data_IF_275805466033
#
_entry.id   IF_275805466033
#
_cell.length_a   1.000
_cell.length_b   1.000
_cell.length_c   1.000
_cell.angle_alpha   90.00
_cell.angle_beta   90.00
_cell.angle_gamma   90.00
#
_symmetry.space_group_name_H-M   'P 1'
#
loop_
_entity.id
_entity.type
_entity.pdbx_description
1 polymer ?
#
# COMPACT_ATOMS: atom_id res chain seq x y z
N UNK A 1 -54.97 -51.89 -17.69
CA UNK A 1 -53.67 -51.33 -16.93
C UNK A 1 -52.38 -51.26 -17.79
N UNK A 2 -52.72 -51.60 -19.37
CA UNK A 2 -50.81 -51.33 -19.49
C UNK A 2 -50.93 -49.90 -20.16
N UNK A 3 -51.99 -48.67 -20.22
CA UNK A 3 -51.79 -47.61 -20.11
C UNK A 3 -51.52 -46.50 -18.96
N UNK A 4 -51.64 -47.07 -18.22
CA UNK A 4 -51.05 -46.06 -16.84
C UNK A 4 -49.54 -46.31 -17.13
N UNK A 5 -49.05 -47.32 -16.79
CA UNK A 5 -47.52 -47.41 -16.90
C UNK A 5 -46.83 -46.75 -17.93
N UNK A 6 -47.44 -47.10 -18.60
CA UNK A 6 -46.67 -45.96 -20.44
C UNK A 6 -46.44 -44.61 -19.80
N UNK A 7 -47.53 -43.72 -19.24
CA UNK A 7 -47.57 -42.48 -18.81
C UNK A 7 -46.40 -42.03 -17.87
N UNK A 8 -46.30 -43.28 -16.73
CA UNK A 8 -45.27 -43.03 -15.79
C UNK A 8 -43.78 -43.17 -16.06
N UNK A 9 -43.25 -44.36 -17.37
CA UNK A 9 -42.58 -44.18 -18.07
C UNK A 9 -42.10 -42.85 -18.77
N UNK A 10 -43.30 -42.04 -19.70
CA UNK A 10 -42.86 -40.84 -19.89
C UNK A 10 -42.53 -39.73 -19.35
N UNK A 11 -43.35 -39.75 -17.58
CA UNK A 11 -42.61 -39.04 -17.15
C UNK A 11 -41.38 -38.76 -16.26
N UNK A 12 -40.78 -40.01 -16.07
CA UNK A 12 -39.52 -40.74 -15.96
C UNK A 12 -38.58 -40.18 -16.80
N UNK A 13 -38.79 -40.49 -18.12
CA UNK A 13 -38.34 -39.79 -19.11
C UNK A 13 -37.88 -38.47 -19.48
N UNK A 14 -39.20 -37.80 -19.16
CA UNK A 14 -38.91 -36.15 -19.07
C UNK A 14 -38.11 -35.66 -18.19
N UNK A 15 -38.46 -36.29 -16.94
CA UNK A 15 -37.83 -35.19 -15.84
C UNK A 15 -36.05 -36.62 -16.02
N UNK A 16 -35.68 -37.35 -16.89
CA UNK A 16 -34.39 -37.71 -17.24
C UNK A 16 -33.76 -37.18 -18.48
N UNK A 17 -34.42 -36.33 -18.56
CA UNK A 17 -34.22 -35.09 -20.30
C UNK A 17 -33.70 -34.26 -19.84
N UNK A 18 -34.85 -33.64 -18.47
CA UNK A 18 -34.31 -32.47 -18.02
C UNK A 18 -33.29 -32.48 -17.16
N UNK A 19 -32.46 -33.57 -16.31
CA UNK A 19 -31.68 -33.53 -15.73
C UNK A 19 -30.43 -33.44 -16.52
N UNK A 20 -30.68 -34.27 -17.51
CA UNK A 20 -29.58 -34.87 -18.22
C UNK A 20 -29.16 -33.20 -19.18
N UNK A 21 -30.19 -32.24 -19.56
CA UNK A 21 -29.61 -30.88 -20.01
C UNK A 21 -29.05 -30.18 -18.79
N UNK A 22 -29.55 -30.22 -17.76
CA UNK A 22 -29.23 -29.52 -16.56
C UNK A 22 -27.60 -29.68 -16.48
N UNK A 23 -27.24 -31.29 -16.32
CA UNK A 23 -25.79 -31.15 -16.41
C UNK A 23 -25.18 -31.23 -17.49
N UNK A 24 -25.67 -31.51 -18.73
CA UNK A 24 -25.24 -30.92 -19.88
C UNK A 24 -24.68 -29.24 -19.47
N UNK A 25 -25.38 -28.28 -19.07
CA UNK A 25 -25.40 -27.14 -18.66
C UNK A 25 -24.41 -26.81 -17.98
N UNK A 26 -24.33 -27.40 -16.84
CA UNK A 26 -23.20 -27.32 -15.94
C UNK A 26 -21.62 -28.34 -16.72
N UNK A 27 -21.70 -29.29 -17.92
CA UNK A 27 -20.10 -29.62 -17.61
C UNK A 27 -19.89 -28.33 -18.71
N UNK A 28 -20.52 -27.70 -19.38
CA UNK A 28 -20.09 -26.33 -20.61
C UNK A 28 -19.79 -25.64 -19.69
N UNK A 29 -20.33 -25.30 -18.14
CA UNK A 29 -19.87 -24.23 -17.71
C UNK A 29 -18.38 -24.39 -16.82
N UNK A 30 -18.49 -25.87 -16.76
CA UNK A 30 -17.32 -26.57 -15.72
C UNK A 30 -15.99 -26.28 -16.81
N UNK A 31 -16.60 -26.57 -18.31
CA UNK A 31 -15.38 -26.09 -19.29
C UNK A 31 -15.00 -24.98 -19.73
N UNK A 32 -15.55 -24.15 -19.64
CA UNK A 32 -15.34 -22.65 -20.03
C UNK A 32 -14.53 -22.29 -18.82
N UNK A 33 -14.79 -22.87 -17.26
CA UNK A 33 -13.95 -22.20 -15.85
C UNK A 33 -12.66 -22.97 -16.70
N UNK A 34 -12.48 -23.94 -16.75
CA UNK A 34 -11.24 -24.81 -17.18
C UNK A 34 -10.23 -23.81 -17.77
N UNK A 35 -11.27 -23.65 -19.46
CA UNK A 35 -10.55 -22.78 -20.17
C UNK A 35 -10.03 -21.19 -19.70
N UNK A 36 -10.55 -20.95 -18.89
CA UNK A 36 -9.61 -19.57 -18.03
C UNK A 36 -8.90 -19.78 -16.70
N UNK A 37 -9.12 -21.25 -16.32
CA UNK A 37 -8.04 -21.35 -15.37
C UNK A 37 -6.63 -21.81 -16.11
N UNK A 38 -6.80 -22.18 -17.43
CA UNK A 38 -5.43 -22.61 -18.27
C UNK A 38 -4.81 -21.15 -18.48
N UNK A 39 -6.11 -20.25 -19.26
CA UNK A 39 -5.10 -19.08 -19.91
C UNK A 39 -4.82 -17.99 -18.55
N UNK A 40 -5.32 -18.32 -17.02
CA UNK A 40 -4.66 -17.44 -15.72
C UNK A 40 -2.88 -18.14 -16.11
N UNK A 41 -3.09 -19.41 -15.63
CA UNK A 41 -1.68 -20.27 -15.72
C UNK A 41 -0.70 -19.28 -17.01
N UNK A 42 -1.20 -19.58 -17.99
CA UNK A 42 -0.39 -19.30 -19.05
C UNK A 42 0.31 -17.48 -19.06
N UNK A 43 -0.69 -16.75 -18.68
CA UNK A 43 -0.79 -15.28 -18.88
C UNK A 43 0.38 -14.90 -17.44
N UNK A 44 0.20 -15.60 -16.04
CA UNK A 44 0.98 -15.24 -14.63
C UNK A 44 2.03 -15.74 -15.07
N UNK A 45 2.58 -17.27 -15.84
CA UNK A 45 3.62 -17.49 -16.05
C UNK A 45 4.36 -16.41 -16.89
N UNK A 46 3.91 -16.19 -17.92
CA UNK A 46 4.43 -15.23 -18.99
C UNK A 46 4.86 -14.13 -18.25
N UNK A 47 3.90 -13.18 -17.43
CA UNK A 47 4.36 -12.29 -17.02
C UNK A 47 5.16 -12.06 -15.51
N UNK A 48 5.59 -13.33 -15.05
CA UNK A 48 6.48 -13.98 -13.92
C UNK A 48 7.74 -14.11 -14.79
N UNK A 49 7.73 -14.77 -15.86
CA UNK A 49 9.32 -14.82 -16.68
C UNK A 49 9.35 -13.52 -16.88
N UNK A 50 8.45 -12.69 -17.48
CA UNK A 50 9.44 -10.92 -17.75
C UNK A 50 9.84 -10.82 -16.48
N UNK A 51 8.98 -10.20 -15.57
CA UNK A 51 9.36 -9.88 -13.77
C UNK A 51 10.79 -10.31 -13.82
N UNK A 52 10.47 -11.76 -13.56
CA UNK A 52 12.25 -12.24 -13.17
C UNK A 52 13.49 -11.71 -13.81
N UNK A 53 12.84 -11.74 -15.63
CA UNK A 53 13.74 -11.58 -16.49
C UNK A 53 14.64 -9.87 -16.58
N UNK A 54 13.49 -8.84 -16.00
CA UNK A 54 13.71 -7.65 -15.98
C UNK A 54 14.21 -7.11 -14.36
N UNK A 55 13.84 -8.17 -13.53
CA UNK A 55 14.50 -7.77 -12.42
C UNK A 55 15.70 -8.60 -12.46
N UNK A 56 16.39 -9.46 -13.07
CA UNK A 56 17.92 -9.57 -13.08
C UNK A 56 18.85 -8.90 -14.20
N UNK A 57 18.07 -8.26 -15.22
CA UNK A 57 18.48 -7.50 -16.37
C UNK A 57 18.96 -5.94 -15.09
N UNK A 58 18.33 -5.72 -14.37
CA UNK A 58 18.20 -4.41 -13.55
C UNK A 58 19.24 -4.31 -12.53
N UNK A 59 19.58 -5.85 -11.97
CA UNK A 59 20.32 -5.97 -11.04
C UNK A 59 21.81 -6.10 -11.86
N UNK A 60 22.00 -6.61 -12.61
CA UNK A 60 23.25 -6.99 -13.57
C UNK A 60 23.52 -5.47 -13.98
N UNK A 61 22.83 -4.80 -14.47
CA UNK A 61 22.96 -3.02 -14.44
C UNK A 61 23.96 -2.52 -13.11
N UNK A 62 22.80 -2.57 -12.29
CA UNK A 62 23.02 -2.53 -10.99
C UNK A 62 24.25 -2.47 -10.37
N UNK A 63 24.64 -3.55 -10.62
CA UNK A 63 25.74 -4.36 -9.64
C UNK A 63 27.08 -3.94 -10.83
N UNK A 64 27.11 -3.99 -12.01
CA UNK A 64 28.13 -3.84 -13.34
C UNK A 64 28.59 -2.26 -12.76
N UNK A 65 27.59 -1.21 -12.77
CA UNK A 65 28.04 0.60 -12.64
C UNK A 65 28.60 0.71 -11.13
N UNK A 66 28.27 -0.28 -10.21
CA UNK A 66 29.12 -0.30 -8.47
C UNK A 66 30.55 -0.91 -9.24
N UNK A 67 30.83 -2.13 -9.74
CA UNK A 67 32.05 -2.43 -9.69
C UNK A 67 32.83 -1.39 -11.07
N UNK A 68 32.44 -0.77 -11.80
CA UNK A 68 32.77 0.57 -12.51
C UNK A 68 33.57 1.60 -11.84
N UNK A 69 32.39 2.06 -10.94
CA UNK A 69 32.51 3.08 -10.06
C UNK A 69 34.10 3.06 -9.37
N UNK A 70 33.92 1.59 -8.54
CA UNK A 70 34.75 1.19 -7.45
C UNK A 70 36.36 1.13 -8.62
N UNK A 71 36.29 0.59 -9.78
CA UNK A 71 37.49 0.43 -10.20
C UNK A 71 38.04 1.76 -10.81
N UNK A 72 37.32 2.72 -10.86
CA UNK A 72 37.47 4.18 -11.68
C UNK A 72 38.26 5.10 -10.40
N UNK A 73 37.50 4.88 -9.04
CA UNK A 73 38.34 5.27 -8.03
C UNK A 73 39.56 4.92 -7.45
N UNK A 74 39.88 3.56 -7.61
CA UNK A 74 40.85 2.50 -7.52
C UNK A 74 42.33 3.20 -8.84
N UNK A 75 41.68 3.83 -9.89
CA UNK A 75 42.88 4.34 -10.74
C UNK A 75 43.18 5.63 -10.39
N UNK A 76 42.16 6.58 -9.88
CA UNK A 76 42.05 7.75 -9.58
C UNK A 76 43.20 7.88 -8.60
N UNK A 77 43.12 6.74 -7.52
CA UNK A 77 44.01 6.82 -6.09
C UNK A 77 45.38 6.55 -6.65
N UNK A 78 45.53 5.34 -7.85
CA UNK A 78 46.98 5.27 -8.54
C UNK A 78 47.81 6.28 -9.37
N UNK A 79 46.69 7.07 -9.93
CA UNK A 79 47.00 8.58 -10.75
C UNK A 79 47.33 9.38 -9.62
N UNK A 80 47.13 9.44 -8.76
CA UNK A 80 46.81 10.53 -7.61
C UNK A 80 48.51 10.75 -7.19
N UNK A 81 48.21 9.15 -6.18
CA UNK A 81 49.60 8.91 -6.52
C UNK A 81 51.05 8.93 -7.03
N UNK A 82 50.96 8.62 -8.40
CA UNK A 82 51.76 8.26 -9.76
C UNK A 82 51.74 10.43 -9.44
N UNK A 83 50.87 11.28 -9.78
CA UNK A 83 51.33 12.55 -9.89
C UNK A 83 51.83 13.07 -8.94
N UNK A 84 51.45 12.77 -7.59
CA UNK A 84 52.44 13.58 -6.49
C UNK A 84 53.81 13.03 -6.59
N UNK A 85 53.98 11.92 -6.43
CA UNK A 85 55.55 11.39 -6.46
C UNK A 85 56.56 11.92 -7.20
N UNK A 86 55.75 11.81 -8.50
CA UNK A 86 57.06 11.87 -9.89
C UNK A 86 57.58 13.74 -9.91
N UNK A 87 56.81 14.27 -9.54
CA UNK A 87 56.87 15.84 -9.97
C UNK A 87 58.45 15.90 -8.77
N UNK A 88 58.46 15.50 -7.78
CA UNK A 88 59.63 15.87 -7.11
C UNK A 88 61.31 15.37 -7.84
N UNK A 89 60.71 14.05 -8.28
CA UNK A 89 62.04 13.53 -9.19
C UNK A 89 62.05 14.23 -10.78
N UNK A 90 60.86 15.07 -11.42
CA UNK A 90 61.19 16.01 -12.53
C UNK A 90 62.18 16.93 -12.03
N UNK A 91 61.75 17.12 -10.80
CA UNK A 91 62.22 18.72 -10.16
C UNK A 91 63.99 18.57 -9.80
N UNK A 92 64.10 17.44 -9.17
CA UNK A 92 65.43 16.67 -9.13
C UNK A 92 66.05 16.45 -10.83
N UNK A 93 65.42 15.99 -11.50
CA UNK A 93 65.91 15.87 -13.03
C UNK A 93 66.45 16.90 -13.75
N UNK A 94 65.88 18.20 -13.56
CA UNK A 94 65.71 19.78 -13.85
C UNK A 94 67.43 20.21 -13.03
N UNK A 95 67.42 19.57 -11.92
CA UNK A 95 68.71 20.29 -10.97
C UNK A 95 69.91 19.55 -11.37
N UNK A 96 70.13 18.41 -11.58
CA UNK A 96 70.61 17.74 -12.07
C UNK A 96 71.10 18.23 -13.59
N UNK A 97 70.28 18.69 -14.57
CA UNK A 97 70.06 18.81 -16.66
C UNK A 97 71.14 20.29 -15.82
N UNK A 98 70.07 21.38 -15.13
CA UNK A 98 71.42 22.40 -14.83
C UNK A 98 72.68 22.67 -14.30
N UNK A 99 72.94 21.66 -13.11
CA UNK A 99 74.04 21.12 -13.22
C UNK A 99 75.25 21.06 -13.93
N UNK A 100 74.65 20.10 -14.91
CA UNK A 100 75.44 19.32 -15.97
C UNK A 100 75.61 20.46 -17.15
N UNK A 101 74.73 20.78 -17.54
CA UNK A 101 75.16 22.34 -18.76
C UNK A 101 75.68 23.15 -18.06
N UNK A 102 75.97 23.89 -16.81
CA UNK A 102 76.74 24.68 -16.18
C UNK A 102 77.92 24.29 -15.68
N UNK A 103 78.26 22.60 -15.73
CA UNK A 103 80.05 22.05 -15.63
C UNK A 103 80.15 22.23 -17.04
N UNK A 104 79.33 21.58 -17.94
CA UNK A 104 79.85 21.62 -19.40
C UNK A 104 80.25 22.97 -20.15
N UNK A 105 79.33 24.29 -19.07
CA UNK A 105 80.12 25.37 -19.31
C UNK A 105 81.35 25.80 -19.10
N UNK A 106 81.60 25.67 -18.09
CA UNK A 106 82.89 25.93 -16.86
C UNK A 106 84.12 24.86 -17.48
N UNK A 107 83.83 23.72 -18.42
CA UNK A 107 84.73 23.22 -18.43
C UNK A 107 85.18 23.70 -19.88
N UNK A 108 84.33 24.20 -20.82
CA UNK A 108 84.80 25.01 -22.40
C UNK A 108 85.51 26.28 -21.37
N UNK A 109 85.01 27.05 -21.09
CA UNK A 109 85.76 28.21 -20.19
C UNK A 109 86.68 28.21 -19.91
N UNK A 110 87.60 27.00 -19.12
CA UNK A 110 88.37 26.66 -18.55
C UNK A 110 89.58 25.55 -19.44
N UNK A 111 89.21 25.13 -20.60
CA UNK A 111 89.45 24.75 -21.63
C UNK A 111 90.02 25.87 -22.42
N UNK A 112 89.31 26.65 -22.42
CA UNK A 112 89.78 27.88 -23.89
C UNK A 112 90.64 28.70 -23.05
N UNK A 113 90.52 28.95 -21.56
CA UNK A 113 91.70 29.65 -20.92
C UNK A 113 93.11 28.72 -20.54
N UNK A 114 93.23 27.47 -20.65
CA UNK A 114 94.33 26.74 -20.84
C UNK A 114 95.12 27.05 -21.86
N UNK A 115 94.17 26.70 -23.03
CA UNK A 115 94.79 26.56 -24.53
C UNK A 115 95.13 27.79 -24.93
N UNK A 116 95.27 29.08 -24.32
CA UNK A 116 95.59 30.43 -24.67
C UNK A 116 97.22 30.61 -24.74
N UNK A 117 97.44 30.20 -26.02
CA UNK A 117 99.05 30.52 -26.46
C UNK A 117 99.55 32.18 -25.68
N UNK A 118 99.25 32.77 -25.22
CA UNK A 118 99.37 34.17 -24.55
C UNK A 118 98.65 34.56 -23.33
N UNK A 119 99.00 33.81 -21.77
CA UNK A 119 97.69 34.00 -20.78
C UNK A 119 97.41 35.70 -20.67
N UNK A 120 96.12 35.18 -20.88
CA UNK A 120 95.42 36.68 -20.37
C UNK A 120 94.97 35.80 -19.29
N UNK A 121 95.74 36.35 -18.36
CA UNK A 121 95.98 36.62 -16.30
C UNK A 121 94.04 36.31 -16.35
N UNK A 122 93.24 37.33 -16.47
CA UNK A 122 92.09 37.91 -16.83
C UNK A 122 91.07 36.53 -17.06
N UNK A 123 91.43 36.13 -17.71
CA UNK A 123 90.32 34.87 -18.22
C UNK A 123 90.40 33.64 -17.24
N UNK A 124 91.97 33.46 -17.00
CA UNK A 124 92.37 32.93 -15.85
C UNK A 124 91.48 32.80 -14.56
N UNK A 125 91.87 33.56 -14.34
CA UNK A 125 91.44 34.58 -12.98
C UNK A 125 89.63 34.60 -12.66
N UNK A 126 88.71 34.53 -14.00
CA UNK A 126 87.37 34.65 -14.18
C UNK A 126 87.00 33.53 -13.61
N UNK A 127 87.43 31.85 -14.71
CA UNK A 127 87.66 30.91 -14.86
C UNK A 127 87.82 30.55 -13.30
N UNK A 128 89.00 30.63 -12.53
CA UNK A 128 89.31 30.26 -11.02
C UNK A 128 87.99 30.49 -10.26
N UNK A 129 87.73 32.17 -10.53
CA UNK A 129 87.02 32.57 -9.39
C UNK A 129 85.48 31.98 -9.50
N UNK A 130 85.17 31.42 -10.78
CA UNK A 130 83.50 30.49 -11.05
C UNK A 130 83.80 29.59 -10.32
N UNK A 131 84.97 28.63 -10.51
CA UNK A 131 85.21 27.35 -10.21
C UNK A 131 84.79 27.36 -8.67
N UNK A 132 85.31 28.21 -8.25
CA UNK A 132 85.52 28.69 -6.54
C UNK A 132 84.06 28.21 -6.22
N UNK A 133 82.77 29.13 -6.99
CA UNK A 133 81.58 29.45 -6.68
C UNK A 133 80.88 28.11 -7.13
N UNK A 134 81.15 27.41 -7.86
CA UNK A 134 80.24 26.40 -8.53
C UNK A 134 80.16 24.89 -7.65
N UNK A 135 81.01 25.29 -6.20
CA UNK A 135 80.87 24.30 -5.27
C UNK A 135 80.78 22.33 -6.09
N UNK A 136 82.28 22.46 -6.81
CA UNK A 136 82.45 21.29 -7.76
C UNK A 136 82.37 19.91 -7.02
N UNK A 137 82.70 20.05 -5.73
CA UNK A 137 82.74 19.16 -4.88
C UNK A 137 81.61 18.12 -4.00
N UNK A 138 80.41 18.71 -3.92
CA UNK A 138 79.05 18.67 -3.81
C UNK A 138 78.10 18.28 -5.37
N UNK A 139 77.36 16.96 -4.99
CA UNK A 139 76.47 16.92 -5.94
C UNK A 139 75.20 16.82 -5.26
N UNK A 140 74.14 17.12 -5.66
CA UNK A 140 72.89 17.30 -5.38
C UNK A 140 72.64 15.66 -5.04
N UNK A 141 71.72 15.70 -3.98
CA UNK A 141 71.41 13.79 -3.52
C UNK A 141 69.93 13.50 -4.19
N UNK A 142 69.94 12.35 -4.71
CA UNK A 142 68.70 11.63 -5.40
C UNK A 142 68.44 10.97 -4.68
N UNK A 143 67.06 10.49 -4.29
CA UNK A 143 66.31 9.21 -3.71
C UNK A 143 66.83 8.02 -3.91
N UNK A 144 66.44 7.21 -3.19
CA UNK A 144 66.86 5.33 -3.47
C UNK A 144 65.87 4.78 -3.94
N UNK A 145 66.04 4.27 -4.88
CA UNK A 145 64.93 3.45 -5.17
C UNK A 145 63.86 2.79 -4.21
N UNK A 146 64.50 2.70 -3.08
CA UNK A 146 63.80 2.18 -2.05
C UNK A 146 62.83 3.29 -1.04
N UNK A 147 62.91 4.39 -1.43
CA UNK A 147 62.83 5.31 -0.95
C UNK A 147 61.56 6.38 -1.69
N UNK A 148 61.64 5.76 -3.28
CA UNK A 148 60.42 5.63 -4.29
C UNK A 148 59.37 5.25 -4.15
N UNK A 149 57.99 5.51 -4.30
CA UNK A 149 56.94 4.70 -3.87
C UNK A 149 56.53 3.71 -5.11
N UNK A 150 56.58 2.14 -4.52
CA UNK A 150 56.12 1.16 -5.72
C UNK A 150 54.91 0.69 -5.72
N UNK A 151 53.84 0.97 -7.01
CA UNK A 151 52.78 1.44 -6.93
C UNK A 151 52.15 -0.06 -6.98
N UNK A 152 51.08 -1.11 -6.00
CA UNK A 152 50.91 -2.09 -6.18
C UNK A 152 49.44 -2.08 -5.68
N UNK A 153 48.43 -3.24 -6.46
CA UNK A 153 46.94 -3.27 -6.06
C UNK A 153 47.27 -4.35 -5.46
N UNK A 154 46.12 -4.52 -3.96
CA UNK A 154 46.03 -6.04 -3.40
C UNK A 154 44.14 -5.88 -3.83
N UNK A 155 44.12 -7.05 -4.42
CA UNK A 155 42.61 -7.78 -4.92
C UNK A 155 42.49 -8.95 -3.83
N UNK A 156 41.17 -8.77 -3.55
CA UNK A 156 40.65 -9.92 -2.60
C UNK A 156 39.94 -10.76 -3.29
N UNK A 157 39.85 -12.09 -3.44
CA UNK A 157 39.20 -13.09 -4.26
C UNK A 157 38.05 -13.63 -3.25
N UNK A 158 37.71 -12.91 -1.88
CA UNK A 158 36.66 -13.46 -1.00
C UNK A 158 35.34 -13.17 -1.60
N UNK A 159 35.14 -11.68 -2.23
CA UNK A 159 33.72 -11.26 -2.62
C UNK A 159 33.39 -11.92 -3.74
N UNK A 160 33.87 -12.80 -4.62
CA UNK A 160 33.44 -13.82 -5.95
C UNK A 160 32.46 -14.48 -5.07
N UNK A 161 33.05 -15.45 -3.56
CA UNK A 161 32.32 -16.21 -3.16
C UNK A 161 31.14 -15.60 -2.56
N UNK A 162 31.37 -14.51 -1.93
CA UNK A 162 29.95 -14.24 -1.48
C UNK A 162 29.17 -13.53 -2.38
N UNK A 163 29.47 -13.28 -2.87
CA UNK A 163 28.54 -12.56 -4.75
C UNK A 163 27.56 -13.53 -4.42
N UNK A 164 28.56 -15.05 -4.77
CA UNK A 164 27.71 -16.36 -5.86
C UNK A 164 26.94 -16.74 -4.60
N UNK A 165 27.28 -16.87 -3.34
CA UNK A 165 26.30 -17.13 -2.55
C UNK A 165 24.99 -16.48 -1.83
N UNK A 166 25.09 -15.28 -2.36
CA UNK A 166 23.87 -14.28 -2.35
C UNK A 166 23.38 -14.41 -3.74
N UNK A 167 23.52 -14.61 -5.05
CA UNK A 167 22.75 -14.30 -5.83
C UNK A 167 22.03 -15.68 -5.90
N UNK A 168 22.60 -16.80 -5.65
CA UNK A 168 21.86 -18.24 -5.57
C UNK A 168 21.07 -18.30 -4.81
N UNK A 169 20.63 -17.39 -3.32
CA UNK A 169 19.65 -17.26 -2.75
C UNK A 169 18.61 -16.16 -3.06
N UNK A 170 18.70 -15.48 -4.03
CA UNK A 170 18.14 -14.45 -4.96
C UNK A 170 16.87 -14.65 -5.33
N UNK A 171 15.72 -14.33 -4.65
CA UNK A 171 14.12 -14.81 -5.45
C UNK A 171 13.79 -16.30 -5.01
N UNK A 172 12.57 -16.15 -5.22
CA UNK A 172 11.80 -17.67 -5.10
C UNK A 172 10.58 -17.72 -6.09
N UNK A 173 10.00 -18.84 -6.87
CA UNK A 173 8.55 -19.24 -7.09
C UNK A 173 8.11 -19.94 -6.73
N UNK A 174 6.86 -19.07 -6.29
CA UNK A 174 5.67 -20.02 -5.81
C UNK A 174 4.40 -20.73 -6.54
N UNK A 175 4.22 -21.79 -6.65
CA UNK A 175 3.15 -22.06 -7.78
C UNK A 175 1.92 -21.61 -6.81
N UNK A 176 1.97 -21.03 -6.18
CA UNK A 176 0.56 -20.68 -5.26
C UNK A 176 0.63 -19.39 -4.56
N UNK A 177 0.29 -18.41 -4.70
CA UNK A 177 -0.07 -17.19 -3.35
C UNK A 177 0.01 -17.62 -1.72
N UNK A 178 0.05 -17.66 -1.52
CA UNK A 178 0.23 -17.84 0.86
C UNK A 178 -1.49 -17.39 0.88
N UNK A 179 -1.95 -16.68 -0.06
CA UNK A 179 -3.51 -15.74 0.00
C UNK A 179 -4.28 -15.90 -0.69
N UNK A 180 -5.25 -15.69 -0.60
CA UNK A 180 -6.30 -15.35 -1.62
C UNK A 180 -7.84 -14.44 -1.45
N UNK A 181 -8.16 -13.63 -1.99
CA UNK A 181 -9.65 -13.19 -1.53
C UNK A 181 -10.59 -14.09 -1.85
N UNK A 182 -10.89 -14.47 -1.03
CA UNK A 182 -12.36 -15.34 -0.42
C UNK A 182 -13.34 -14.99 -0.55
N UNK A 183 -13.95 -13.61 -0.13
CA UNK A 183 -15.28 -12.88 -0.70
C UNK A 183 -14.93 -11.30 -1.20
N UNK A 184 -15.82 -10.61 -1.28
CA UNK A 184 -15.91 -9.45 -2.09
C UNK A 184 -18.13 -8.99 -1.56
N UNK A 185 -17.66 -8.30 -0.57
CA UNK A 185 -19.53 -7.56 -0.16
C UNK A 185 -19.93 -6.52 -0.16
N UNK A 186 -20.49 -6.25 -1.42
CA UNK A 186 -21.12 -4.68 -1.03
C UNK A 186 -21.33 -4.14 -0.18
N UNK A 187 -20.98 -2.68 -0.09
CA UNK A 187 -21.78 -1.86 0.53
C UNK A 187 -21.94 -0.50 0.52
N UNK A 188 -22.73 0.11 0.96
CA UNK A 188 -23.05 1.31 0.69
C UNK A 188 -21.75 2.42 0.01
N UNK A 189 -21.68 2.65 -1.32
CA UNK A 189 -20.33 3.56 -1.63
C UNK A 189 -18.62 2.53 -0.94
N UNK A 190 -19.06 1.19 -0.97
CA UNK A 190 -17.92 0.63 -0.50
C UNK A 190 -17.60 -0.77 -0.76
N UNK A 191 -16.66 -1.61 -0.50
CA UNK A 191 -16.82 -2.82 -0.42
C UNK A 191 -15.69 -3.82 0.71
N UNK A 192 -17.16 -4.55 1.12
CA UNK A 192 -15.64 -5.20 2.39
C UNK A 192 -15.20 -6.07 1.66
N UNK A 193 -13.62 -6.03 1.58
CA UNK A 193 -12.54 -7.55 0.78
C UNK A 193 -12.55 -8.35 2.12
N UNK A 194 -12.38 -9.97 2.06
CA UNK A 194 -11.99 -10.43 3.10
C UNK A 194 -11.04 -11.77 1.96
N UNK A 195 -10.44 -11.73 2.63
CA UNK A 195 -9.28 -12.97 2.61
C UNK A 195 -8.66 -14.01 3.51
N UNK A 196 -8.55 -15.26 2.51
CA UNK A 196 -7.77 -16.45 3.60
C UNK A 196 -6.66 -16.16 2.90
N UNK A 197 -6.19 -17.43 4.31
CA UNK A 197 -4.93 -18.15 3.95
C UNK A 197 -4.84 -19.38 3.42
N UNK A 198 -4.11 -19.41 1.97
CA UNK A 198 -4.42 -21.16 1.21
C UNK A 198 -3.31 -21.67 1.81
N UNK A 199 -2.21 -21.43 2.11
CA UNK A 199 -1.01 -22.72 2.99
C UNK A 199 -0.98 -22.43 4.30
N UNK A 200 -1.34 -23.68 4.80
CA UNK A 200 -1.10 -24.06 6.48
C UNK A 200 0.02 -23.72 7.13
N UNK A 201 1.12 -23.49 6.11
CA UNK A 201 2.35 -23.58 6.90
C UNK A 201 3.08 -22.46 6.68
N UNK A 202 2.50 -21.42 6.00
CA UNK A 202 3.06 -20.11 5.84
C UNK A 202 2.19 -19.36 7.45
N UNK A 203 3.07 -18.50 8.11
CA UNK A 203 2.93 -17.84 9.08
C UNK A 203 2.78 -16.30 8.51
N UNK A 204 1.38 -15.89 8.00
CA UNK A 204 1.64 -14.76 8.01
C UNK A 204 1.84 -13.80 9.17
N UNK A 205 2.65 -12.40 9.12
CA UNK A 205 2.67 -11.66 10.19
C UNK A 205 1.99 -9.97 9.41
N UNK A 206 1.63 -9.72 8.49
CA UNK A 206 0.95 -9.05 8.22
C UNK A 206 0.56 -9.26 6.04
N UNK A 207 -0.90 -8.54 6.07
CA UNK A 207 -1.32 -8.41 4.69
C UNK A 207 -1.06 -7.08 3.56
N UNK A 208 -1.25 -7.38 2.88
CA UNK A 208 -1.15 -6.28 1.73
C UNK A 208 -2.23 -5.66 0.67
N UNK A 209 -3.39 -4.98 0.82
CA UNK A 209 -4.45 -4.64 0.08
C UNK A 209 -4.56 -3.99 -0.55
N UNK A 210 -4.53 -3.99 -2.08
CA UNK A 210 -4.64 -3.15 -3.34
C UNK A 210 -5.95 -3.05 -4.07
N UNK A 211 -6.18 -2.00 -4.59
CA UNK A 211 -7.22 -2.22 -5.45
C UNK A 211 -6.87 -0.97 -6.45
N UNK A 212 -7.55 -1.10 -7.70
CA UNK A 212 -7.64 0.42 -8.64
C UNK A 212 -9.13 -0.11 -9.15
N UNK A 213 -9.13 1.67 -9.88
CA UNK A 213 -10.44 1.30 -11.24
C UNK A 213 -10.18 0.55 -12.44
N UNK A 214 -10.98 0.04 -12.86
CA UNK A 214 -10.51 -1.68 -14.02
C UNK A 214 -10.13 -0.47 -14.94
N UNK A 215 -10.50 0.46 -15.06
CA UNK A 215 -9.84 1.59 -16.16
C UNK A 215 -8.59 2.04 -15.81
N UNK A 216 -7.76 1.92 -14.90
CA UNK A 216 -6.88 2.56 -13.81
C UNK A 216 -5.45 1.67 -14.42
N UNK A 217 -4.62 1.90 -14.81
CA UNK A 217 -3.17 1.34 -14.97
C UNK A 217 -2.19 1.09 -13.62
N UNK A 218 -2.47 1.65 -12.93
CA UNK A 218 -1.63 1.52 -11.20
C UNK A 218 -3.03 0.60 -10.14
N UNK A 219 -2.20 0.27 -9.02
CA UNK A 219 -2.74 -0.38 -8.22
C UNK A 219 -2.06 0.76 -6.82
N UNK A 220 -2.89 1.02 -5.88
CA UNK A 220 -3.13 1.67 -4.68
C UNK A 220 -3.25 0.64 -3.30
N UNK A 221 -2.44 0.97 -2.43
CA UNK A 221 -2.88 0.46 -1.36
C UNK A 221 -3.61 0.65 -0.03
N UNK A 222 -4.91 0.26 -0.47
CA UNK A 222 -5.60 0.42 0.39
C UNK A 222 -5.42 -0.28 2.55
N UNK A 223 -4.68 -1.21 2.54
CA UNK A 223 -4.64 -1.79 3.75
C UNK A 223 -3.39 -2.04 3.83
N UNK A 224 -2.41 -2.11 5.27
CA UNK A 224 -1.55 -2.80 5.51
C UNK A 224 -1.75 -3.41 6.86
N UNK A 225 -1.42 -4.48 7.68
CA UNK A 225 -1.73 -4.57 8.74
C UNK A 225 -1.98 -6.71 8.90
N UNK A 226 -2.40 -6.98 10.17
CA UNK A 226 -2.59 -8.34 10.06
C UNK A 226 -4.21 -8.84 10.43
N UNK A 227 -5.01 -7.91 10.10
CA UNK A 227 -6.24 -8.46 9.81
C UNK A 227 -6.57 -9.38 8.81
N UNK A 228 -7.85 -9.83 8.54
CA UNK A 228 -7.87 -10.53 7.56
C UNK A 228 -9.07 -10.00 6.64
N UNK A 229 -9.46 -8.84 6.74
CA UNK A 229 -10.59 -8.03 5.97
C UNK A 229 -10.53 -6.54 5.89
N UNK A 230 -11.15 -5.83 5.13
CA UNK A 230 -10.71 -4.39 5.22
C UNK A 230 -12.17 -3.99 4.18
N UNK A 231 -12.79 -2.98 4.64
CA UNK A 231 -13.78 -2.09 4.14
C UNK A 231 -12.94 -1.12 3.57
N UNK A 232 -12.90 -1.11 2.10
CA UNK A 232 -12.51 -0.17 1.13
C UNK A 232 -13.61 0.85 0.82
N UNK A 233 -13.16 1.61 1.22
CA UNK A 233 -14.55 3.24 1.05
C UNK A 233 -14.20 3.65 -0.14
N UNK A 234 -15.26 4.80 -0.49
CA UNK A 234 -15.05 5.64 -1.19
C UNK A 234 -14.56 5.16 -2.88
N UNK A 235 -15.94 3.80 -3.21
CA UNK A 235 -16.00 3.06 -4.08
C UNK A 235 -17.15 4.28 -4.91
N UNK A 236 -16.95 4.33 -6.34
CA UNK A 236 -17.80 4.85 -7.11
C UNK A 236 -19.11 4.06 -7.87
N UNK A 237 -19.90 3.99 -7.12
CA UNK A 237 -21.12 2.80 -7.59
C UNK A 237 -21.35 2.80 -8.60
N UNK A 238 -21.45 1.55 -9.50
CA UNK A 238 -21.74 1.07 -11.02
C UNK A 238 -19.76 1.52 -11.65
N UNK A 239 -19.13 1.21 -10.70
CA UNK A 239 -17.84 1.30 -11.52
C UNK A 239 -16.92 -0.08 -11.34
N UNK A 240 -16.43 -0.79 -11.99
CA UNK A 240 -15.58 -1.83 -11.74
C UNK A 240 -14.21 -1.70 -10.99
N UNK A 241 -14.05 -2.17 -10.01
CA UNK A 241 -12.55 -2.30 -9.41
C UNK A 241 -12.20 -3.57 -9.37
N UNK A 242 -10.78 -3.60 -9.49
CA UNK A 242 -10.06 -5.16 -9.32
C UNK A 242 -9.10 -4.61 -7.77
N UNK A 243 -8.97 -6.05 -7.38
CA UNK A 243 -9.03 -6.22 -6.24
C UNK A 243 -7.60 -7.58 -5.79
N UNK A 244 -6.46 -7.11 -4.98
CA UNK A 244 -5.31 -8.15 -5.12
C UNK A 244 -4.62 -8.45 -3.61
N UNK A 245 -4.62 -8.91 -3.15
CA UNK A 245 -3.88 -9.31 -1.81
C UNK A 245 -2.69 -9.95 -1.71
N UNK A 246 -1.68 -9.76 -0.62
CA UNK A 246 -0.17 -10.28 -0.64
C UNK A 246 -0.03 -10.58 0.67
N UNK A 247 0.89 -11.31 1.25
CA UNK A 247 1.45 -11.46 2.98
C UNK A 247 2.54 -11.48 2.77
N UNK A 248 3.33 -11.17 3.98
CA UNK A 248 4.83 -10.92 4.26
C UNK A 248 4.61 -12.04 5.52
N UNK A 249 5.53 -12.41 5.91
CA UNK A 249 5.89 -13.64 6.96
C UNK A 249 6.81 -14.71 7.04
N UNK A 250 7.09 -15.54 7.76
CA UNK A 250 7.99 -16.53 7.92
C UNK A 250 9.40 -15.91 8.51
N UNK A 251 9.59 -14.54 9.23
CA UNK A 251 10.49 -13.95 9.54
C UNK A 251 11.35 -12.98 8.15
N UNK A 252 10.63 -13.06 7.00
CA UNK A 252 10.65 -12.25 5.81
C UNK A 252 10.02 -10.99 5.58
N UNK A 253 11.44 -9.94 5.16
CA UNK A 253 10.63 -9.06 5.18
C UNK A 253 9.59 -8.55 3.81
N UNK A 254 10.43 -9.70 2.48
CA UNK A 254 9.66 -9.32 1.41
C UNK A 254 8.17 -9.72 1.17
N UNK A 255 7.45 -9.31 0.27
CA UNK A 255 6.16 -9.66 0.09
C UNK A 255 5.58 -11.00 -0.72
N UNK A 256 5.07 -11.81 -0.41
CA UNK A 256 4.79 -12.81 -1.11
C UNK A 256 4.04 -12.47 -2.43
N UNK A 257 3.98 -13.30 -3.48
CA UNK A 257 3.38 -13.34 -4.86
C UNK A 257 1.61 -12.93 -4.60
N UNK A 258 1.07 -11.87 -5.14
CA UNK A 258 -0.26 -11.29 -5.03
C UNK A 258 -1.34 -12.71 -5.62
N UNK A 259 -2.29 -12.49 -4.98
CA UNK A 259 -3.71 -13.47 -4.78
C UNK A 259 -4.08 -13.34 -6.58
N UNK A 260 -4.69 -13.57 -6.99
CA UNK A 260 -5.85 -13.89 -8.25
C UNK A 260 -6.51 -12.19 -7.94
N UNK A 261 -6.15 -11.92 -9.02
CA UNK A 261 -7.42 -10.88 -9.39
C UNK A 261 -8.48 -10.50 -9.61
N UNK A 262 -9.52 -10.18 -8.29
CA UNK A 262 -10.70 -10.31 -8.07
C UNK A 262 -11.36 -8.82 -8.81
N UNK A 263 -12.55 -9.29 -9.47
CA UNK A 263 -13.14 -7.70 -9.73
C UNK A 263 -14.56 -7.22 -8.95
N UNK A 264 -14.59 -6.31 -8.34
CA UNK A 264 -16.47 -6.39 -7.94
C UNK A 264 -16.64 -4.48 -8.39
N UNK A 265 -17.43 -4.35 -8.22
CA UNK A 265 -18.38 -2.95 -7.50
C UNK A 265 -19.70 -3.13 -6.57
N UNK A 266 -20.06 -1.68 -6.21
CA UNK A 266 -21.36 -1.76 -5.25
C UNK A 266 -22.01 -0.90 -6.56
N UNK A 267 -23.34 -1.28 -6.24
CA UNK A 267 -24.65 -0.98 -6.83
C UNK A 267 -25.14 0.34 -5.98
N UNK A 268 -24.62 0.26 -4.92
CA UNK A 268 -25.51 0.98 -3.12
C UNK A 268 -24.79 2.30 -3.47
N UNK A 269 -25.68 3.49 -3.22
CA UNK A 269 -25.08 4.80 -3.34
C UNK A 269 -24.82 4.66 -1.77
N UNK A 270 -23.72 5.85 -1.78
CA UNK A 270 -23.05 6.30 -0.25
C UNK A 270 -23.92 7.03 0.53
N UNK A 271 -23.73 6.23 1.78
CA UNK A 271 -24.60 7.09 2.95
C UNK A 271 -23.64 8.50 3.10
N UNK A 272 -25.16 9.56 3.26
CA UNK A 272 -24.60 11.01 3.03
C UNK A 272 -25.34 11.44 3.90
N UNK A 273 -25.24 12.49 4.86
CA UNK A 273 -25.96 13.48 5.65
C UNK A 273 -26.36 14.45 4.51
N UNK A 274 -27.55 15.45 5.25
CA UNK A 274 -28.63 15.80 4.63
C UNK A 274 -27.46 17.56 4.25
N UNK A 275 -27.43 18.11 3.26
CA UNK A 275 -26.83 19.28 3.55
C UNK A 275 -27.67 20.79 3.48
N UNK A 276 -27.31 21.90 4.31
CA UNK A 276 -27.98 22.98 4.19
C UNK A 276 -28.91 22.90 5.62
N UNK A 277 -28.65 22.38 6.24
CA UNK A 277 -28.91 22.18 7.47
C UNK A 277 -28.40 22.95 8.65
N UNK A 278 -28.98 23.88 9.00
CA UNK A 278 -28.41 25.37 9.90
C UNK A 278 -27.85 24.23 11.93
N UNK A 279 -26.88 24.14 12.21
CA UNK A 279 -26.67 23.88 13.37
C UNK A 279 -25.50 22.69 13.23
N UNK A 280 -25.29 22.08 11.72
CA UNK A 280 -24.37 21.28 11.36
C UNK A 280 -23.22 21.39 10.57
N UNK A 281 -22.08 20.91 10.75
CA UNK A 281 -21.29 21.24 9.45
C UNK A 281 -20.43 19.85 9.03
N UNK A 282 -20.57 20.03 7.93
CA UNK A 282 -20.57 18.16 7.14
C UNK A 282 -19.24 18.30 6.75
N UNK A 283 -18.40 17.47 6.44
CA UNK A 283 -16.87 17.06 6.14
C UNK A 283 -17.20 17.26 4.40
N UNK A 284 -16.27 17.40 3.65
CA UNK A 284 -16.70 17.69 1.80
C UNK A 284 -17.15 16.05 1.05
N UNK A 285 -17.02 15.39 1.67
CA UNK A 285 -17.71 14.03 1.09
C UNK A 285 -19.08 13.89 2.45
N UNK A 286 -19.25 14.50 2.93
CA UNK A 286 -20.63 14.48 3.09
C UNK A 286 -20.90 13.71 4.13
N UNK A 287 -19.99 12.65 4.69
CA UNK A 287 -20.50 11.85 5.64
C UNK A 287 -19.80 11.60 7.16
N UNK A 288 -19.49 12.69 7.40
CA UNK A 288 -19.32 13.58 8.97
C UNK A 288 -19.75 14.70 8.59
N UNK A 289 -20.95 14.37 10.18
CA UNK A 289 -21.46 15.36 10.34
C UNK A 289 -21.15 16.35 12.48
N UNK A 290 -20.66 17.20 11.90
CA UNK A 290 -20.01 18.22 13.37
C UNK A 290 -21.38 18.64 13.59
N UNK A 291 -21.76 18.58 15.02
CA UNK A 291 -22.62 19.49 15.73
C UNK A 291 -22.00 21.04 15.60
N UNK A 292 -22.57 22.06 15.81
CA UNK A 292 -21.62 23.41 15.58
C UNK A 292 -22.67 24.08 16.79
N UNK A 293 -21.81 25.39 16.86
CA UNK A 293 -22.45 26.59 18.09
C UNK A 293 -24.00 27.32 17.61
N UNK A 294 -24.36 26.97 16.50
CA UNK A 294 -25.57 27.43 15.76
C UNK A 294 -26.66 26.65 16.24
N UNK A 295 -27.63 27.29 16.84
CA UNK A 295 -29.07 26.77 17.17
C UNK A 295 -29.44 25.75 16.11
N UNK A 296 -29.91 24.67 16.71
CA UNK A 296 -30.38 23.56 15.84
C UNK A 296 -31.60 23.10 16.88
N UNK A 297 -32.82 23.16 16.10
CA UNK A 297 -33.73 22.75 16.58
C UNK A 297 -34.21 21.14 16.28
N UNK A 298 -33.35 19.94 15.56
CA UNK A 298 -33.97 18.90 15.22
C UNK A 298 -33.05 17.97 14.36
N UNK A 299 -33.06 17.17 13.99
CA UNK A 299 -32.41 15.99 13.80
C UNK A 299 -31.62 16.16 12.18
N UNK A 300 -30.69 16.11 12.11
CA UNK A 300 -29.79 16.08 11.21
C UNK A 300 -30.31 14.68 10.09
N UNK A 301 -31.08 14.41 8.98
CA UNK A 301 -31.34 13.23 8.29
C UNK A 301 -30.20 13.13 7.48
N UNK A 302 -30.34 11.45 6.56
CA UNK A 302 -29.41 11.23 5.20
C UNK A 302 -30.02 11.93 4.58
N UNK A 303 -29.53 12.30 3.45
CA UNK A 303 -29.63 12.95 2.08
C UNK A 303 -30.86 12.50 1.54
N UNK A 304 -31.45 10.86 1.50
CA UNK A 304 -32.08 9.76 0.79
C UNK A 304 -32.30 8.73 1.64
N UNK A 305 -33.19 8.06 1.53
CA UNK A 305 -33.63 6.68 2.42
C UNK A 305 -32.41 6.00 1.61
N UNK A 306 -31.36 5.55 2.18
CA UNK A 306 -30.11 5.00 1.55
C UNK A 306 -29.96 3.59 2.03
N UNK A 307 -30.68 3.10 3.60
CA UNK A 307 -30.30 2.08 4.41
C UNK A 307 -31.49 1.03 4.03
N UNK A 308 -30.99 0.33 3.52
CA UNK A 308 -31.78 -1.12 2.86
C UNK A 308 -31.81 -2.11 4.24
N UNK A 309 -32.50 -2.84 4.33
CA UNK A 309 -32.85 -4.03 5.01
C UNK A 309 -31.66 -5.26 4.24
N UNK A 310 -31.01 -5.88 4.95
CA UNK A 310 -29.91 -6.76 5.11
C UNK A 310 -28.62 -5.90 5.03
N UNK A 311 -28.52 -4.53 5.37
CA UNK A 311 -27.49 -3.84 5.44
C UNK A 311 -27.01 -3.98 6.95
N UNK A 312 -25.53 -3.37 7.02
CA UNK A 312 -24.74 -3.32 8.69
C UNK A 312 -24.50 -1.41 8.41
N UNK A 313 -25.46 -0.70 8.94
CA UNK A 313 -25.08 0.72 8.87
C UNK A 313 -24.38 1.22 9.91
N UNK A 314 -23.51 1.85 9.96
CA UNK A 314 -22.31 1.76 10.71
C UNK A 314 -22.29 3.39 11.11
N UNK A 315 -22.14 3.56 12.33
CA UNK A 315 -21.60 5.08 12.81
C UNK A 315 -20.54 5.03 13.65
N UNK A 316 -19.69 5.88 13.75
CA UNK A 316 -18.39 5.90 14.71
C UNK A 316 -18.17 7.45 15.12
N UNK A 317 -18.31 7.44 16.30
CA UNK A 317 -18.43 8.76 16.96
C UNK A 317 -16.82 8.47 16.86
N UNK A 318 -16.39 10.31 16.55
CA UNK A 318 -15.47 10.79 16.54
C UNK A 318 -14.69 11.52 17.90
N UNK A 319 -15.79 13.00 17.89
CA UNK A 319 -15.86 13.56 19.58
C UNK A 319 -16.92 13.30 19.82
N UNK A 320 -16.93 13.68 21.33
CA UNK A 320 -18.07 13.97 21.79
C UNK A 320 -18.86 15.39 22.55
N UNK A 321 -19.83 15.75 22.45
CA UNK A 321 -20.02 17.09 23.50
C UNK A 321 -20.73 16.39 24.78
N UNK A 322 -21.39 17.84 25.21
CA UNK A 322 -22.22 17.41 26.57
C UNK A 322 -23.30 16.82 25.89
N UNK A 323 -23.49 15.98 27.03
CA UNK A 323 -25.19 14.54 26.52
C UNK A 323 -25.78 15.68 26.92
N UNK A 324 -27.42 15.08 25.73
CA UNK A 324 -28.46 15.48 26.75
C UNK A 324 -29.28 14.45 26.20
N UNK A 325 -30.44 14.31 27.05
CA UNK A 325 -31.74 13.51 26.97
C UNK A 325 -32.27 12.99 25.92
N UNK A 326 -32.10 14.23 25.06
CA UNK A 326 -32.70 14.19 23.35
C UNK A 326 -31.82 14.23 22.11
N UNK A 327 -30.20 13.46 23.03
CA UNK A 327 -29.56 13.47 22.37
C UNK A 327 -29.85 11.49 21.54
N UNK A 328 -29.05 11.32 20.10
CA UNK A 328 -29.20 10.17 19.34
C UNK A 328 -29.02 10.17 18.04
N UNK A 329 -28.54 8.80 17.47
CA UNK A 329 -28.47 8.55 16.69
C UNK A 329 -29.47 7.28 16.15
N UNK A 330 -30.17 7.14 15.20
CA UNK A 330 -31.29 6.06 14.76
C UNK A 330 -31.26 6.04 13.52
N UNK A 331 -32.46 5.07 12.85
CA UNK A 331 -33.22 4.90 11.92
C UNK A 331 -34.43 5.37 11.61
N UNK A 332 -35.48 5.93 10.66
CA UNK A 332 -36.71 6.45 10.31
C UNK A 332 -37.24 5.73 9.24
N UNK A 333 -38.31 5.61 9.44
CA UNK A 333 -39.24 5.46 7.38
C UNK A 333 -39.47 6.77 7.00
N UNK A 334 -39.75 7.83 8.00
CA UNK A 334 -39.90 9.19 6.84
C UNK A 334 -39.59 10.34 7.74
N UNK A 335 -38.94 10.95 6.54
CA UNK A 335 -38.29 12.64 7.55
C UNK A 335 -39.18 13.02 8.47
N UNK A 336 -39.40 13.92 9.24
CA UNK A 336 -39.92 14.85 10.39
C UNK A 336 -39.11 16.21 10.90
N UNK A 337 -39.54 17.52 10.77
CA UNK A 337 -39.48 18.33 11.41
C UNK A 337 -39.41 17.78 13.27
N UNK A 338 -38.46 17.53 13.85
CA UNK A 338 -39.11 16.95 15.04
C UNK A 338 -37.32 17.03 15.84
N UNK A 339 -37.42 17.40 17.24
CA UNK A 339 -36.13 17.74 18.29
C UNK A 339 -35.33 16.31 18.34
N UNK A 340 -35.68 14.95 17.96
CA UNK A 340 -35.22 13.65 18.33
C UNK A 340 -35.60 12.76 17.36
N UNK A 341 -34.88 11.68 17.12
CA UNK A 341 -35.64 10.29 16.55
C UNK A 341 -36.19 9.67 17.57
N UNK A 342 -36.29 9.98 18.70
CA UNK A 342 -37.00 9.68 19.89
C UNK A 342 -39.10 9.18 19.65
N UNK A 343 -38.90 8.92 18.22
CA UNK A 343 -40.59 8.96 18.16
C UNK A 343 -41.08 8.12 17.68
N UNK A 344 -42.31 7.87 17.31
CA UNK A 344 -43.13 6.84 16.08
C UNK A 344 -42.25 6.94 14.99
N UNK A 345 -42.16 5.28 14.15
CA UNK A 345 -41.53 5.24 13.41
C UNK A 345 -40.02 4.92 13.29
N UNK A 346 -39.30 5.39 14.45
CA UNK A 346 -37.58 5.73 14.64
C UNK A 346 -37.56 4.68 15.28
N UNK A 347 -36.25 4.26 15.08
CA UNK A 347 -35.43 3.56 16.24
C UNK A 347 -34.18 4.26 16.38
N UNK A 348 -33.54 4.70 17.35
CA UNK A 348 -32.18 5.27 17.79
C UNK A 348 -32.03 4.53 19.04
N UNK A 349 -30.42 5.15 19.25
CA UNK A 349 -29.63 4.94 20.50
C UNK A 349 -29.27 6.09 20.97
N UNK A 350 -29.78 6.87 22.43
CA UNK A 350 -28.91 8.05 22.88
C UNK A 350 -27.73 7.82 23.26
N UNK A 351 -27.10 9.04 23.35
CA UNK A 351 -25.59 8.90 23.49
C UNK A 351 -25.60 8.45 25.27
N UNK A 352 -26.63 8.05 26.12
CA UNK A 352 -26.54 7.07 27.35
C UNK A 352 -26.22 5.93 27.16
N UNK A 353 -26.48 5.46 25.86
CA UNK A 353 -26.92 3.87 25.61
C UNK A 353 -28.12 3.11 25.78
N UNK A 354 -29.34 4.29 26.29
CA UNK A 354 -30.61 3.93 26.32
C UNK A 354 -30.80 3.79 25.06
N UNK A 355 -31.80 2.77 24.65
CA UNK A 355 -32.61 2.54 22.99
C UNK A 355 -34.14 2.50 23.05
N UNK A 356 -34.74 3.12 21.93
CA UNK A 356 -35.68 3.69 21.78
C UNK A 356 -36.40 3.14 20.58
N UNK A 357 -37.28 2.48 20.58
CA UNK A 357 -38.00 1.66 19.40
C UNK A 357 -39.67 2.48 19.60
N UNK A 358 -40.18 2.93 18.44
CA UNK A 358 -41.22 3.74 18.24
C UNK A 358 -41.56 5.05 19.26
N UNK A 359 -40.29 5.51 19.57
CA UNK A 359 -40.52 6.96 20.49
C UNK A 359 -40.44 5.99 22.48
N UNK A 360 -40.33 5.12 22.49
CA UNK A 360 -40.48 3.69 23.73
C UNK A 360 -38.99 3.55 24.50
N UNK A 361 -38.95 3.70 25.03
CA UNK A 361 -37.54 3.14 25.75
C UNK A 361 -37.34 2.20 26.33
N UNK A 362 -36.04 0.89 25.95
CA UNK A 362 -36.24 -0.76 25.79
C UNK A 362 -35.90 -0.19 27.43
N UNK A 363 -36.23 -1.58 28.36
CA UNK A 363 -35.13 -2.04 29.36
C UNK A 363 -33.70 -2.13 29.23
N UNK A 364 -33.29 -2.71 28.18
CA UNK A 364 -31.81 -3.30 27.40
C UNK A 364 -31.22 -1.80 27.10
N UNK A 365 -30.06 -1.43 27.95
CA UNK A 365 -29.38 -0.29 26.95
C UNK A 365 -27.81 -0.89 26.99
N UNK A 366 -27.49 0.14 25.73
CA UNK A 366 -26.17 -0.69 25.61
C UNK A 366 -24.83 0.08 26.67
N UNK A 367 -23.71 0.51 26.54
CA UNK A 367 -23.02 0.96 26.97
C UNK A 367 -22.67 2.62 26.59
N UNK A 368 -22.72 2.98 27.07
CA UNK A 368 -22.77 4.90 26.87
C UNK A 368 -21.50 5.38 26.10
N UNK A 369 -21.73 6.26 24.77
CA UNK A 369 -21.01 6.43 23.68
C UNK A 369 -19.47 7.22 23.97
N UNK A 370 -18.82 7.39 23.31
CA UNK A 370 -17.55 7.41 24.03
C UNK A 370 -16.85 7.88 22.38
N UNK A 371 -15.62 8.24 22.64
CA UNK A 371 -14.79 8.64 21.75
C UNK A 371 -14.18 7.59 20.83
N UNK A 372 -14.39 7.41 19.73
CA UNK A 372 -14.04 5.87 18.98
C UNK A 372 -15.29 4.78 18.79
N UNK A 373 -16.37 5.26 20.18
CA UNK A 373 -17.39 4.25 19.79
C UNK A 373 -18.08 3.90 18.39
N UNK A 374 -18.18 2.48 17.82
CA UNK A 374 -19.03 2.30 17.10
C UNK A 374 -20.35 2.00 17.27
N UNK A 375 -21.67 2.18 16.46
CA UNK A 375 -22.66 2.12 16.57
C UNK A 375 -23.61 1.14 15.47
N UNK A 376 -23.67 0.03 15.24
CA UNK A 376 -24.41 -0.89 14.35
C UNK A 376 -26.16 -1.15 13.91
N UNK A 377 -26.63 -0.55 13.27
CA UNK A 377 -27.48 -1.35 13.01
C UNK A 377 -27.48 -2.31 11.83
N UNK A 378 -28.54 -3.22 12.24
CA UNK A 378 -28.49 -4.69 11.80
C UNK A 378 -29.89 -4.82 11.68
N UNK A 379 -30.48 -5.06 10.35
CA UNK A 379 -32.05 -5.01 10.15
C UNK A 379 -32.32 -6.17 9.14
N UNK A 380 -33.29 -7.09 9.50
CA UNK A 380 -33.95 -8.26 8.85
C UNK A 380 -35.46 -8.76 8.95
N UNK A 381 -35.82 -7.98 7.39
CA UNK A 381 -37.14 -8.52 6.96
C UNK A 381 -37.20 -9.85 7.73
N UNK A 382 -38.86 -10.06 8.42
CA UNK A 382 -38.97 -11.25 8.93
C UNK A 382 -40.50 -11.43 8.25
N UNK A 383 -40.34 -12.55 7.23
CA UNK A 383 -41.76 -12.96 6.31
C UNK A 383 -42.85 -13.26 7.47
N UNK A 384 -44.11 -12.74 7.92
CA UNK A 384 -44.88 -13.18 8.36
C UNK A 384 -45.75 -13.93 7.35
N UNK A 385 -46.34 -15.32 7.94
CA UNK A 385 -46.46 -16.52 7.30
C UNK A 385 -48.42 -15.62 6.93
N UNK A 386 -48.83 -15.68 5.76
CA UNK A 386 -50.26 -15.13 5.42
C UNK A 386 -51.24 -15.36 6.60
N UNK A 387 -51.58 -14.65 7.65
CA UNK A 387 -52.46 -14.85 8.42
C UNK A 387 -53.26 -13.19 7.71
N UNK A 388 -54.83 -14.08 7.33
CA UNK A 388 -55.84 -13.29 6.72
C UNK A 388 -56.28 -12.41 7.91
N UNK A 389 -56.45 -11.07 7.56
CA UNK A 389 -57.36 -10.24 8.05
C UNK A 389 -56.91 -9.06 8.51
N UNK A 390 -55.45 -8.52 8.72
CA UNK A 390 -54.82 -7.59 9.25
C UNK A 390 -54.02 -7.14 8.11
N UNK A 391 -53.80 -5.55 7.45
CA UNK A 391 -52.90 -5.12 6.14
C UNK A 391 -51.44 -5.51 6.52
N UNK A 392 -50.88 -5.46 5.66
CA UNK A 392 -49.67 -5.90 6.05
C UNK A 392 -48.51 -4.99 6.48
N UNK A 393 -48.43 -5.86 7.67
CA UNK A 393 -47.46 -5.42 8.89
C UNK A 393 -46.36 -5.54 8.45
N UNK A 394 -45.07 -4.94 8.04
CA UNK A 394 -43.67 -5.67 7.93
C UNK A 394 -43.00 -5.72 9.63
N UNK A 395 -42.62 -7.26 9.71
CA UNK A 395 -42.14 -7.61 11.08
C UNK A 395 -40.33 -7.12 10.62
N UNK A 396 -39.67 -6.50 11.63
CA UNK A 396 -38.43 -6.53 11.27
C UNK A 396 -37.75 -7.14 12.27
N UNK A 397 -36.75 -8.13 11.94
CA UNK A 397 -35.73 -7.87 13.28
C UNK A 397 -34.65 -6.65 13.42
N UNK A 398 -34.00 -6.36 14.27
CA UNK A 398 -33.54 -5.05 14.57
C UNK A 398 -32.37 -5.74 15.29
N UNK A 399 -30.88 -5.87 14.83
CA UNK A 399 -29.89 -6.10 16.18
C UNK A 399 -29.35 -4.34 16.23
N UNK A 400 -29.22 -3.75 17.20
CA UNK A 400 -27.71 -2.35 17.71
C UNK A 400 -26.92 -3.41 18.38
N UNK A 401 -25.64 -2.86 17.78
CA UNK A 401 -24.37 -3.20 18.60
C UNK A 401 -23.78 -2.00 18.64
N UNK A 402 -23.09 -1.93 19.83
CA UNK A 402 -22.08 -0.82 20.26
C UNK A 402 -20.84 -1.35 21.26
N UNK A 403 -19.68 -1.50 20.93
CA UNK A 403 -18.20 -1.64 21.58
C UNK A 403 -18.21 -3.66 21.42
N UNK A 404 -19.00 -4.13 23.01
CA UNK A 404 -19.07 -5.74 23.06
C UNK A 404 -20.46 -6.30 23.50
N UNK A 405 -21.50 -4.92 23.23
CA UNK A 405 -22.78 -5.73 23.65
C UNK A 405 -23.60 -4.94 22.49
N UNK A 406 -24.81 -6.11 22.52
CA UNK A 406 -25.88 -6.22 21.48
C UNK A 406 -27.36 -6.15 22.02
N UNK A 407 -28.20 -5.21 21.25
CA UNK A 407 -29.46 -5.40 21.58
C UNK A 407 -30.33 -6.03 20.69
N UNK A 408 -31.08 -7.07 20.72
CA UNK A 408 -32.06 -7.37 19.33
C UNK A 408 -33.69 -7.29 19.88
N UNK A 409 -34.22 -6.84 19.34
CA UNK A 409 -35.46 -6.58 18.99
C UNK A 409 -36.58 -6.46 17.66
N UNK A 410 -37.92 -6.28 17.94
CA UNK A 410 -39.03 -6.45 17.03
C UNK A 410 -39.14 -4.94 16.60
N UNK A 411 -39.40 -4.60 15.45
CA UNK A 411 -39.46 -3.21 14.91
C UNK A 411 -40.97 -3.60 14.27
N UNK A 412 -42.09 -3.30 14.36
CA UNK A 412 -43.45 -3.38 13.67
C UNK A 412 -43.69 -2.21 12.92
N UNK A 413 -44.09 -2.26 11.64
CA UNK A 413 -43.98 -1.34 10.87
C UNK A 413 -45.49 -1.74 10.28
N UNK A 414 -46.54 -0.69 9.84
CA UNK A 414 -47.63 -0.41 9.31
C UNK A 414 -47.82 -0.46 7.98
N UNK A 415 -46.53 -0.05 7.90
CA UNK A 415 -46.49 0.18 6.08
C UNK A 415 -45.09 -0.26 5.82
N UNK A 416 -44.90 -1.23 4.41
CA UNK A 416 -44.09 -1.90 3.58
C UNK A 416 -42.61 -0.69 3.39
N UNK A 417 -41.53 -1.04 3.73
CA UNK A 417 -40.76 0.08 2.76
C UNK A 417 -39.80 -0.44 2.93
N UNK A 418 -38.62 0.10 1.68
CA UNK A 418 -37.68 -1.08 1.71
C UNK A 418 -36.29 -0.49 1.76
N UNK A 419 -36.35 1.33 1.70
CA UNK A 419 -35.52 1.81 2.20
C UNK A 419 -35.72 2.90 3.47
N UNK A 420 -34.77 3.17 4.45
CA UNK A 420 -34.58 3.84 5.66
C UNK A 420 -33.67 5.26 5.54
N UNK A 421 -34.42 6.18 6.46
CA UNK A 421 -33.48 7.28 6.45
C UNK A 421 -32.67 6.94 7.95
N UNK A 422 -31.47 7.41 7.94
CA UNK A 422 -30.87 7.69 8.74
C UNK A 422 -30.52 9.27 9.17
N UNK A 423 -30.63 9.11 10.81
CA UNK A 423 -30.22 10.61 11.12
C UNK A 423 -29.68 10.58 12.93
N UNK A 424 -29.47 11.76 13.03
CA UNK A 424 -28.69 12.42 14.34
C UNK A 424 -29.01 13.68 14.53
N UNK A 425 -29.57 13.68 16.35
CA UNK A 425 -29.74 14.81 17.01
C UNK A 425 -28.41 15.12 18.05
N UNK A 426 -28.35 15.91 17.85
CA UNK A 426 -27.52 16.33 19.12
C UNK A 426 -28.03 18.15 19.91
N UNK A 427 -27.76 18.19 21.14
CA UNK A 427 -28.04 19.63 21.70
C UNK A 427 -27.23 20.43 21.46
N UNK A 428 -26.43 19.87 22.26
CA UNK A 428 -24.92 20.19 22.33
C UNK A 428 -23.45 20.66 21.36
N UNK A 429 -23.10 21.62 21.33
CA UNK A 429 -21.81 21.31 20.61
C UNK A 429 -20.71 20.65 20.18
N UNK A 430 -20.06 20.06 19.94
CA UNK A 430 -18.65 19.46 19.73
C UNK A 430 -18.95 17.48 19.25
N UNK A 431 -20.25 17.28 19.45
CA UNK A 431 -20.63 16.19 18.84
C UNK A 431 -20.35 15.78 17.04
N UNK A 432 -18.90 14.81 17.12
CA UNK A 432 -19.02 14.80 15.62
C UNK A 432 -19.27 13.05 15.24
N UNK A 433 -19.92 12.63 14.19
CA UNK A 433 -19.98 11.43 14.05
C UNK A 433 -19.67 11.26 12.08
N UNK A 434 -18.93 10.14 12.25
CA UNK A 434 -19.08 9.56 10.97
C UNK A 434 -20.14 8.69 10.20
N UNK A 435 -20.78 8.36 9.03
CA UNK A 435 -21.70 7.31 8.66
C UNK A 435 -20.75 6.56 7.72
N UNK A 436 -20.40 5.03 7.81
CA UNK A 436 -19.96 4.59 6.76
C UNK A 436 -20.50 4.22 5.07
#
# INVERSE_FOLDING_TARGET
MEGEAGGTLMQEAWESIDAARNYKNELQERMIALELARNQIKESAAQTCHALRQHFVDLKTAITKLLDERQETLLQEVSAIEQENIKPLDDCQKLLEQGVNTADDLLKEGEMAVSGIAGNNENLYNFTNKALHNQLDSLPEVPSLVEVPCLSAQLDEIFLCVVRDHICKLGSVASRPPVQIEELIERPGAILVKWCKCDDDFVAQDYRLQYRKNTASHFEDVYVGSESEFIVLQIDPNVDYQFRVCARGDGRQEWSPWSVLQTSRTTLVPHEWSTGYDGYSLSSRRNIALRNDSVSHGVLYSKAATYLSGQTLTFRVETVGQMDKHDGIGVCVEQFDCESLQRDKAVCVSTSGAVYVNGKEMTNQLPPVSPGSTITFDMEIMTLGQTNNEGPSQKRRVTISSSNREVVFDWLLEQSCDSLYFGCSFVHPGWKVLVF
#
